data_IF_321496930772
#
_entry.id   IF_321496930772
#
_cell.length_a   1.000
_cell.length_b   1.000
_cell.length_c   1.000
_cell.angle_alpha   90.00
_cell.angle_beta   90.00
_cell.angle_gamma   90.00
#
_symmetry.space_group_name_H-M   'P 1'
#
loop_
_entity.id
_entity.type
_entity.pdbx_description
1 polymer ?
#
# COMPACT_ATOMS: atom_id res chain seq x y z
N UNK A 1 3.44 0.92 23.36
CA UNK A 1 3.66 0.40 24.77
C UNK A 1 2.36 0.91 25.43
N UNK A 2 1.43 1.60 25.50
CA UNK A 2 0.14 1.94 25.68
C UNK A 2 -1.02 1.33 24.75
N UNK A 3 -0.92 0.74 23.77
CA UNK A 3 -2.01 0.32 23.30
C UNK A 3 -1.83 -1.09 23.51
N UNK A 4 -1.21 -2.21 23.86
CA UNK A 4 -0.74 -3.38 24.00
C UNK A 4 -1.79 -3.82 25.13
N UNK A 5 -1.92 -2.29 26.16
CA UNK A 5 -2.62 -2.78 27.25
C UNK A 5 -3.94 -2.98 27.52
N UNK A 6 -4.59 -1.83 26.47
CA UNK A 6 -6.08 -1.86 26.93
C UNK A 6 -7.08 -2.42 25.30
N UNK A 7 -6.46 -2.79 24.33
CA UNK A 7 -7.60 -2.73 23.28
C UNK A 7 -7.26 -4.29 22.26
N UNK A 8 -5.97 -4.10 21.94
CA UNK A 8 -5.39 -5.26 21.29
C UNK A 8 -4.09 -6.01 21.78
N UNK A 9 -4.01 -7.56 22.70
CA UNK A 9 -3.11 -7.60 23.43
C UNK A 9 -2.33 -8.71 22.26
N UNK A 10 -2.63 -8.54 21.45
CA UNK A 10 -1.44 -9.95 20.24
C UNK A 10 -1.25 -8.84 18.71
N UNK A 11 -0.98 -7.55 19.88
CA UNK A 11 -0.57 -7.22 18.16
C UNK A 11 1.54 -6.80 18.46
N UNK A 12 2.05 -7.12 16.92
CA UNK A 12 3.02 -7.17 17.41
C UNK A 12 3.72 -5.93 16.83
N UNK A 13 4.88 -5.62 17.65
CA UNK A 13 5.40 -4.11 17.64
C UNK A 13 5.95 -3.56 16.33
N UNK A 14 6.47 -4.88 15.62
CA UNK A 14 5.83 -4.29 13.77
C UNK A 14 4.98 -5.03 13.19
N UNK A 15 3.71 -4.46 12.45
CA UNK A 15 2.76 -5.09 12.18
C UNK A 15 2.63 -4.54 10.51
N UNK A 16 1.58 -5.47 9.60
CA UNK A 16 1.03 -5.15 8.24
C UNK A 16 -0.25 -3.89 8.31
N UNK A 17 -0.77 -3.90 9.42
CA UNK A 17 -1.68 -2.99 9.75
C UNK A 17 -1.14 -1.32 10.02
N UNK A 18 0.28 -1.10 10.76
CA UNK A 18 1.02 -0.23 11.11
C UNK A 18 1.27 0.69 9.33
N UNK A 19 2.25 -0.45 8.98
CA UNK A 19 2.62 -0.23 7.54
C UNK A 19 1.90 0.09 6.44
N UNK A 20 0.42 -0.59 6.27
CA UNK A 20 -0.57 -0.04 5.70
C UNK A 20 -1.06 1.16 5.96
N UNK A 21 -1.68 1.72 7.58
CA UNK A 21 -1.40 3.36 8.27
C UNK A 21 -0.57 4.45 7.43
N UNK A 22 1.04 4.08 7.41
CA UNK A 22 1.94 4.56 6.76
C UNK A 22 1.91 5.07 6.03
N UNK A 23 1.88 3.87 4.66
CA UNK A 23 1.38 3.96 3.75
C UNK A 23 -0.13 4.93 2.75
N UNK A 24 -0.94 5.15 3.44
CA UNK A 24 -1.78 5.68 3.76
C UNK A 24 -1.77 6.89 3.48
N UNK A 25 -1.28 7.32 5.20
CA UNK A 25 -0.81 8.81 5.20
C UNK A 25 -0.18 9.37 4.87
N UNK A 26 0.45 8.91 3.89
CA UNK A 26 1.87 9.49 3.05
C UNK A 26 1.23 9.22 1.33
N UNK A 27 0.16 8.40 1.31
CA UNK A 27 -0.45 8.63 -0.43
C UNK A 27 -1.40 10.01 -0.49
N UNK A 28 -1.63 10.66 0.56
CA UNK A 28 -2.52 11.66 0.99
C UNK A 28 -2.27 13.05 -0.10
N UNK A 29 -0.85 13.37 0.53
CA UNK A 29 -0.49 14.86 0.06
C UNK A 29 -0.31 14.64 -1.65
N UNK A 30 0.19 13.15 -1.51
CA UNK A 30 0.13 13.19 -3.09
C UNK A 30 -0.87 13.10 -3.97
N UNK A 31 -1.76 12.14 -3.39
CA UNK A 31 -2.87 12.72 -4.35
C UNK A 31 -3.77 14.02 -4.38
N UNK A 32 -3.15 14.20 -3.40
CA UNK A 32 -3.95 16.11 -3.32
C UNK A 32 -3.40 16.69 -4.45
N UNK A 33 -2.78 17.10 -4.07
CA UNK A 33 -1.79 18.51 -4.87
C UNK A 33 -2.06 17.09 -6.34
N UNK A 34 -1.73 16.25 -6.67
CA UNK A 34 -1.91 16.07 -8.40
C UNK A 34 -3.77 16.06 -8.59
N UNK A 35 -4.17 15.71 -8.04
CA UNK A 35 -5.85 16.46 -8.11
C UNK A 35 -5.84 17.81 -8.35
N UNK A 36 -5.48 18.20 -7.36
CA UNK A 36 -5.65 20.00 -7.31
C UNK A 36 -5.29 20.88 -8.71
N UNK A 37 -4.09 19.94 -9.06
CA UNK A 37 -3.68 19.89 -10.42
C UNK A 37 -4.51 19.89 -11.29
N UNK A 38 -5.15 18.67 -11.62
CA UNK A 38 -5.91 18.11 -12.16
C UNK A 38 -7.18 19.29 -12.35
N UNK A 39 -7.61 19.55 -11.44
CA UNK A 39 -9.07 20.63 -11.17
C UNK A 39 -8.54 22.07 -11.81
N UNK A 40 -7.18 22.69 -11.35
CA UNK A 40 -6.93 23.53 -11.82
C UNK A 40 -6.95 23.78 -13.34
N UNK A 41 -6.60 22.41 -14.41
CA UNK A 41 -6.41 22.76 -15.55
C UNK A 41 -7.69 22.94 -15.95
N UNK A 42 -8.86 22.52 -15.45
CA UNK A 42 -10.08 23.04 -16.22
C UNK A 42 -10.25 24.31 -16.57
N UNK A 43 -10.55 24.57 -17.89
CA UNK A 43 -10.54 26.28 -18.62
C UNK A 43 -11.63 27.16 -17.46
N UNK A 44 -11.07 28.24 -16.87
CA UNK A 44 -12.18 29.26 -16.37
C UNK A 44 -13.24 29.64 -17.28
N UNK A 45 -13.52 29.45 -18.59
CA UNK A 45 -14.65 29.68 -19.20
C UNK A 45 -15.69 28.95 -18.70
N UNK A 46 -15.12 28.04 -18.87
CA UNK A 46 -16.75 27.14 -18.22
C UNK A 46 -16.78 27.07 -17.02
N UNK A 47 -16.03 27.88 -15.87
CA UNK A 47 -15.96 27.96 -14.52
C UNK A 47 -16.84 29.65 -14.21
N UNK A 48 -16.48 30.51 -15.23
CA UNK A 48 -17.36 31.78 -15.41
C UNK A 48 -18.82 31.92 -15.67
N UNK A 49 -18.61 30.57 -17.08
CA UNK A 49 -19.99 30.55 -17.25
C UNK A 49 -21.16 29.73 -16.30
N UNK A 50 -20.30 29.25 -15.48
CA UNK A 50 -21.43 28.33 -14.15
C UNK A 50 -22.03 29.27 -13.61
N UNK A 51 -20.84 30.44 -13.16
CA UNK A 51 -21.37 31.95 -12.24
C UNK A 51 -22.15 32.80 -13.00
N UNK A 52 -22.29 33.04 -14.12
CA UNK A 52 -22.75 34.07 -15.08
C UNK A 52 -24.43 33.11 -15.13
N UNK A 53 -24.32 31.98 -14.73
CA UNK A 53 -25.89 31.52 -14.75
C UNK A 53 -26.37 31.48 -13.39
N UNK A 54 -25.67 32.16 -12.20
CA UNK A 54 -26.01 32.17 -11.46
C UNK A 54 -25.75 31.00 -10.36
N UNK A 55 -24.80 30.01 -10.34
CA UNK A 55 -24.46 29.00 -9.39
C UNK A 55 -23.50 29.78 -8.40
N UNK A 56 -23.46 28.57 -7.72
CA UNK A 56 -22.53 29.17 -5.88
C UNK A 56 -21.17 28.39 -6.64
N UNK A 57 -20.27 28.87 -5.75
CA UNK A 57 -19.46 28.64 -5.64
C UNK A 57 -18.93 26.62 -5.24
N UNK A 58 -19.66 26.48 -4.61
CA UNK A 58 -20.27 25.05 -4.59
C UNK A 58 -20.63 24.17 -5.51
N UNK A 59 -21.37 24.74 -6.17
CA UNK A 59 -22.60 24.26 -7.12
C UNK A 59 -20.98 23.86 -8.50
N UNK A 60 -20.08 25.04 -9.07
CA UNK A 60 -19.68 25.10 -9.63
C UNK A 60 -18.28 24.24 -9.88
N UNK A 61 -17.83 23.98 -8.70
CA UNK A 61 -16.97 23.23 -8.21
C UNK A 61 -17.32 21.83 -7.98
N UNK A 62 -18.29 21.57 -7.91
CA UNK A 62 -18.79 19.74 -7.78
C UNK A 62 -19.55 19.57 -8.60
N UNK A 63 -20.43 20.33 -9.68
CA UNK A 63 -21.06 20.00 -10.79
C UNK A 63 -20.18 20.30 -12.05
N UNK A 64 -19.12 21.15 -11.88
CA UNK A 64 -18.30 21.76 -13.61
C UNK A 64 -17.37 21.06 -13.16
N UNK A 65 -16.42 21.58 -12.24
CA UNK A 65 -14.80 21.23 -12.02
C UNK A 65 -14.49 19.93 -11.58
N UNK A 66 -15.16 19.05 -10.56
CA UNK A 66 -14.80 17.68 -10.40
C UNK A 66 -15.54 16.96 -11.36
N UNK A 67 -16.48 16.94 -12.25
CA UNK A 67 -16.49 15.75 -13.32
C UNK A 67 -15.39 16.07 -14.43
N UNK A 68 -15.34 17.16 -14.73
CA UNK A 68 -14.37 17.86 -16.08
C UNK A 68 -13.04 17.23 -15.84
N UNK A 69 -12.61 17.24 -14.39
CA UNK A 69 -11.30 17.13 -13.81
C UNK A 69 -11.27 15.17 -13.80
N UNK A 70 -12.20 14.66 -14.14
CA UNK A 70 -12.33 13.08 -13.20
C UNK A 70 -10.92 12.41 -13.74
N UNK A 71 -10.90 12.33 -15.10
CA UNK A 71 -10.13 11.71 -16.00
C UNK A 71 -8.46 11.82 -14.86
N UNK A 72 -8.39 13.15 -14.63
CA UNK A 72 -6.90 13.55 -13.85
C UNK A 72 -6.65 13.26 -12.53
N UNK A 73 -7.83 13.02 -11.83
CA UNK A 73 -7.93 12.64 -10.31
C UNK A 73 -8.54 11.12 -10.36
N UNK A 74 -8.48 10.19 -11.67
CA UNK A 74 -8.20 8.99 -11.66
C UNK A 74 -7.04 8.64 -11.70
N UNK A 75 -5.80 9.56 -12.32
CA UNK A 75 -4.81 9.08 -12.72
C UNK A 75 -3.98 9.45 -11.98
N UNK A 76 -4.16 10.38 -10.78
CA UNK A 76 -3.81 10.89 -9.31
C UNK A 76 -3.70 9.41 -8.65
N UNK A 77 -4.60 9.07 -8.43
CA UNK A 77 -4.68 7.61 -7.88
C UNK A 77 -4.35 6.61 -8.31
N UNK A 78 -3.76 6.48 -9.83
CA UNK A 78 -3.44 5.31 -10.47
C UNK A 78 -2.31 5.30 -9.56
N UNK A 79 -1.34 6.96 -10.48
CA UNK A 79 -0.09 6.52 -9.79
C UNK A 79 0.58 6.74 -8.02
N UNK A 80 -0.72 7.25 -7.51
CA UNK A 80 0.29 7.82 -6.07
C UNK A 80 -0.04 5.92 -5.29
N UNK A 81 -1.13 4.52 -6.10
CA UNK A 81 -0.99 3.68 -5.75
C UNK A 81 0.28 2.82 -5.91
N UNK A 82 1.00 2.95 -7.38
CA UNK A 82 2.13 2.45 -8.07
C UNK A 82 3.35 3.19 -7.27
N UNK A 83 3.24 4.53 -6.96
CA UNK A 83 4.40 5.24 -6.31
C UNK A 83 4.47 3.97 -4.60
N UNK A 84 3.09 3.93 -3.93
CA UNK A 84 3.11 2.88 -2.56
C UNK A 84 3.43 1.80 -2.72
N UNK A 85 3.36 1.28 -3.99
CA UNK A 85 4.30 -0.08 -4.07
C UNK A 85 5.48 -0.55 -4.26
N UNK A 86 6.11 1.04 -4.70
CA UNK A 86 7.27 1.21 -5.06
C UNK A 86 7.91 2.09 -3.69
N UNK A 87 7.63 2.29 -2.74
CA UNK A 87 8.15 2.69 -1.63
C UNK A 87 8.37 1.08 -0.55
N UNK A 88 9.03 0.56 -1.09
CA UNK A 88 8.93 -1.09 0.11
C UNK A 88 9.95 -0.69 1.35
N UNK A 89 10.37 0.48 1.09
CA UNK A 89 11.40 0.65 2.35
C UNK A 89 10.47 1.15 4.04
N UNK A 90 9.05 1.95 3.65
CA UNK A 90 8.53 1.92 4.70
C UNK A 90 7.73 0.91 5.16
N UNK A 91 7.31 -0.01 4.12
CA UNK A 91 6.55 -1.25 4.44
C UNK A 91 7.87 -2.08 5.53
N UNK A 92 8.99 -2.03 5.10
CA UNK A 92 10.10 -3.44 5.46
C UNK A 92 10.24 -2.22 7.15
N UNK A 93 10.53 -0.98 6.97
CA UNK A 93 9.97 -0.13 8.91
C UNK A 93 9.29 -0.72 9.61
N UNK A 94 7.78 -0.83 9.10
CA UNK A 94 6.75 -0.66 9.57
C UNK A 94 6.28 -1.73 9.96
N UNK A 95 6.37 -2.81 9.02
CA UNK A 95 6.01 -4.21 9.44
C UNK A 95 6.93 -5.11 9.54
N UNK A 96 8.50 -4.99 9.37
CA UNK A 96 9.27 -5.85 10.21
C UNK A 96 9.66 -6.28 9.13
N UNK A 97 10.86 -7.52 9.69
CA UNK A 97 11.47 -8.43 8.71
C UNK A 97 11.42 -9.62 9.33
N UNK A 98 10.46 -10.25 9.89
CA UNK A 98 10.14 -11.16 10.59
C UNK A 98 9.39 -12.26 9.59
N UNK A 99 9.66 -13.30 9.28
CA UNK A 99 8.60 -14.44 8.33
C UNK A 99 7.65 -15.08 9.79
N UNK A 100 6.57 -14.36 9.86
CA UNK A 100 5.45 -15.24 10.29
C UNK A 100 4.36 -15.71 9.96
N UNK A 101 4.39 -17.03 9.50
CA UNK A 101 3.21 -17.80 9.13
C UNK A 101 1.81 -17.34 9.73
N UNK A 102 0.79 -16.92 9.35
CA UNK A 102 -0.50 -17.27 9.95
C UNK A 102 -0.84 -18.86 10.17
N UNK A 103 -1.24 -18.95 11.68
CA UNK A 103 -2.00 -20.31 11.80
C UNK A 103 -2.89 -20.74 11.51
N UNK A 104 -3.18 -21.51 10.06
CA UNK A 104 -4.05 -22.09 9.60
C UNK A 104 -5.06 -22.64 10.53
N UNK A 105 -6.24 -22.39 11.32
CA UNK A 105 -6.91 -23.17 11.43
C UNK A 105 -8.31 -23.78 10.77
N UNK A 106 -8.54 -24.81 11.67
CA UNK A 106 -9.52 -25.61 10.19
C UNK A 106 -11.07 -25.56 10.91
N UNK A 107 -11.56 -24.89 9.96
CA UNK A 107 -12.55 -24.54 10.05
C UNK A 107 -13.72 -25.16 10.08
N UNK A 108 -14.87 -25.23 10.16
CA UNK A 108 -16.17 -26.55 9.89
C UNK A 108 -16.27 -26.67 8.29
N UNK A 109 -16.05 -27.73 8.41
CA UNK A 109 -15.87 -29.00 7.00
C UNK A 109 -14.07 -29.02 6.21
N UNK A 110 -13.48 -28.54 7.23
CA UNK A 110 -12.21 -29.06 6.46
C UNK A 110 -11.37 -28.02 5.61
N UNK A 111 -12.48 -26.91 5.68
CA UNK A 111 -11.74 -25.82 4.55
C UNK A 111 -10.85 -25.00 5.81
N UNK A 112 -9.19 -25.27 5.08
CA UNK A 112 -8.48 -24.32 5.99
C UNK A 112 -8.59 -22.86 5.66
N UNK A 113 -8.96 -22.49 7.37
CA UNK A 113 -9.42 -20.62 7.36
C UNK A 113 -7.99 -19.87 8.25
N UNK A 114 -7.72 -18.95 7.54
CA UNK A 114 -6.67 -18.09 8.07
C UNK A 114 -7.76 -16.83 8.51
N UNK A 115 -7.62 -16.20 9.60
CA UNK A 115 -8.08 -14.95 10.48
C UNK A 115 -7.31 -13.48 9.68
N UNK A 116 -8.04 -12.82 8.95
CA UNK A 116 -7.43 -11.42 8.07
C UNK A 116 -7.06 -10.97 9.53
N UNK A 117 -7.22 -11.37 10.98
CA UNK A 117 -6.54 -10.20 11.88
C UNK A 117 -5.45 -10.15 12.25
N UNK A 118 -5.28 -11.69 12.21
CA UNK A 118 -3.67 -12.67 12.32
C UNK A 118 -2.72 -11.88 11.44
N UNK A 119 -2.95 -11.83 10.08
CA UNK A 119 -2.09 -11.16 9.14
C UNK A 119 -1.51 -9.58 9.22
N UNK A 120 -3.05 -9.22 9.93
CA UNK A 120 -2.63 -7.54 9.25
C UNK A 120 -1.73 -7.21 10.96
N UNK A 121 -2.49 -7.94 12.31
CA UNK A 121 -1.63 -7.62 13.49
C UNK A 121 0.22 -8.00 13.71
N UNK A 122 0.10 -9.31 12.59
CA UNK A 122 1.87 -10.29 12.83
C UNK A 122 2.65 -9.68 11.87
N UNK A 123 3.83 -9.42 12.49
CA UNK A 123 4.84 -8.87 11.37
C UNK A 123 5.00 -9.84 10.33
N UNK A 124 5.23 -9.50 8.71
CA UNK A 124 5.53 -10.23 7.72
C UNK A 124 7.21 -9.38 7.71
N UNK A 125 7.35 -10.49 6.20
CA UNK A 125 8.69 -10.18 5.63
C UNK A 125 8.19 -9.65 4.21
N UNK A 126 9.00 -9.05 3.50
CA UNK A 126 8.88 -8.62 1.80
C UNK A 126 10.34 -9.59 1.10
N UNK A 127 9.61 -9.99 -0.24
CA UNK A 127 10.87 -11.01 -0.87
C UNK A 127 12.00 -10.29 -1.02
N UNK A 128 12.50 -9.18 -0.69
CA UNK A 128 13.65 -7.98 -1.15
C UNK A 128 14.35 -8.28 0.27
N UNK A 129 13.47 -8.05 1.47
CA UNK A 129 14.32 -8.34 2.68
C UNK A 129 14.55 -10.14 2.84
N UNK A 130 13.88 -10.46 2.34
CA UNK A 130 14.40 -12.07 2.73
C UNK A 130 15.40 -12.19 2.18
N UNK A 131 15.71 -11.70 1.12
CA UNK A 131 17.29 -12.15 0.22
C UNK A 131 18.52 -11.29 0.57
N UNK A 132 17.83 -9.78 0.99
CA UNK A 132 19.24 -9.42 1.67
C UNK A 132 19.76 -9.94 3.02
N UNK A 133 18.69 -10.82 3.73
CA UNK A 133 18.80 -10.91 5.07
C UNK A 133 19.70 -12.74 5.13
N UNK A 134 19.38 -13.00 3.56
CA UNK A 134 20.14 -14.48 3.55
C UNK A 134 21.12 -14.28 2.70
N UNK A 135 21.28 -13.20 2.28
CA UNK A 135 23.00 -12.81 1.32
C UNK A 135 24.15 -12.24 2.75
N UNK A 136 23.42 -11.63 3.44
CA UNK A 136 24.21 -11.20 4.75
C UNK A 136 24.86 -12.60 5.49
N UNK A 137 24.58 -13.66 5.12
CA UNK A 137 25.74 -15.08 5.51
C UNK A 137 26.38 -15.45 4.74
N UNK A 138 27.65 -16.59 4.92
CA UNK A 138 28.65 -16.63 4.62
C UNK A 138 28.09 -17.85 3.60
N UNK A 139 27.59 -17.01 2.52
CA UNK A 139 26.66 -18.81 1.20
C UNK A 139 27.90 -19.24 0.72
N UNK A 140 28.00 -20.43 1.02
CA UNK A 140 28.53 -21.76 0.12
C UNK A 140 27.76 -21.77 -1.33
N UNK A 141 28.24 -21.88 -2.11
CA UNK A 141 27.74 -22.15 -3.64
C UNK A 141 26.96 -23.62 -3.45
N UNK A 142 25.19 -23.99 -3.92
CA UNK A 142 25.15 -25.31 -3.55
C UNK A 142 24.33 -25.46 -2.20
N UNK A 143 24.30 -24.68 -1.54
CA UNK A 143 23.74 -24.29 0.02
C UNK A 143 22.18 -24.22 -0.22
N UNK A 144 21.33 -24.76 0.68
CA UNK A 144 19.59 -24.17 0.19
C UNK A 144 19.83 -22.90 1.05
N UNK A 145 19.88 -22.04 1.79
CA UNK A 145 19.92 -20.52 1.42
C UNK A 145 20.64 -19.79 0.11
N UNK A 146 21.42 -20.20 -0.59
CA UNK A 146 21.86 -19.83 -1.92
C UNK A 146 20.88 -19.91 -2.67
N UNK A 147 20.21 -21.22 -2.37
CA UNK A 147 19.27 -21.90 -4.18
C UNK A 147 18.10 -20.92 -3.97
N UNK A 148 17.63 -21.28 -2.36
CA UNK A 148 16.85 -20.38 -2.18
C UNK A 148 16.21 -18.59 -2.75
N UNK A 149 17.33 -17.97 -2.25
CA UNK A 149 17.85 -16.64 -2.99
C UNK A 149 17.24 -16.28 -4.09
N UNK A 150 18.21 -17.56 -5.26
CA UNK A 150 17.46 -17.37 -6.69
C UNK A 150 16.03 -17.81 -7.33
N UNK A 151 15.92 -18.49 -6.24
CA UNK A 151 14.01 -18.76 -6.41
C UNK A 151 13.57 -17.82 -6.15
N UNK A 152 13.45 -16.76 -5.23
CA UNK A 152 13.11 -16.00 -4.89
C UNK A 152 13.24 -14.27 -6.03
N UNK A 153 14.18 -13.97 -6.39
CA UNK A 153 14.80 -13.37 -7.51
C UNK A 153 13.98 -13.70 -8.99
N UNK A 154 13.88 -15.53 -9.27
CA UNK A 154 13.17 -15.57 -10.31
C UNK A 154 11.58 -15.55 -10.28
N UNK A 155 11.02 -15.70 -9.13
CA UNK A 155 9.66 -15.90 -8.49
C UNK A 155 9.08 -14.21 -8.77
N UNK A 156 10.03 -13.19 -8.28
CA UNK A 156 9.89 -11.73 -8.36
C UNK A 156 9.79 -11.36 -9.61
N UNK A 157 11.06 -11.76 -10.42
CA UNK A 157 11.33 -11.21 -11.99
C UNK A 157 9.74 -12.01 -12.51
N UNK A 158 9.21 -13.33 -12.17
CA UNK A 158 7.95 -14.05 -13.21
C UNK A 158 6.50 -13.03 -12.62
N UNK A 159 6.35 -12.54 -11.24
CA UNK A 159 5.61 -11.73 -10.86
C UNK A 159 5.54 -10.41 -11.58
N UNK A 160 6.32 -9.87 -11.66
CA UNK A 160 6.35 -8.59 -12.29
C UNK A 160 6.26 -8.38 -13.83
N UNK A 161 6.74 -9.62 -14.53
CA UNK A 161 6.52 -10.07 -15.92
C UNK A 161 4.98 -10.20 -16.69
N UNK A 162 4.03 -11.10 -15.58
CA UNK A 162 3.14 -10.67 -15.38
C UNK A 162 1.70 -9.91 -15.16
#
# INVERSE_FOLDING_TARGET
>A
PALKATLFPEMSTFNALAASIMVGIMTIPMVSSISEDAMSAVPDELRQAGYGLGATKFEVSTGIVVPASISGIASSYILAVSRAIGETMIVVVAMGAQARMPEVQQALFGIPFVNPADVLLQSGMTITVAMVQITGGDLTGGTLPYNSMFALGLALFAVTLV
#
